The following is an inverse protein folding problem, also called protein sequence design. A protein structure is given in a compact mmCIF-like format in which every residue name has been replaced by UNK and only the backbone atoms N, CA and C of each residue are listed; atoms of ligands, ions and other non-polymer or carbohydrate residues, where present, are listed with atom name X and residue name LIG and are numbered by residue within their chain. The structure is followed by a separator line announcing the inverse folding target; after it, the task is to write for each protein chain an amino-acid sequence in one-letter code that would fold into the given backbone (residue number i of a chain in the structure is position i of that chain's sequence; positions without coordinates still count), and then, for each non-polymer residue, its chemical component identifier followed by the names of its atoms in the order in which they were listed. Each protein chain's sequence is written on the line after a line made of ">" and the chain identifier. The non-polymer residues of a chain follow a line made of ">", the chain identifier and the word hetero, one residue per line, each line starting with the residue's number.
data_IF_978608450278
#
_entry.id   IF_978608450278
#
_cell.length_a   1.000
_cell.length_b   1.000
_cell.length_c   1.000
_cell.angle_alpha   90.00
_cell.angle_beta   90.00
_cell.angle_gamma   90.00
#
_symmetry.space_group_name_H-M   'P 1'
#
loop_
_entity.id
_entity.type
_entity.pdbx_description
1 polymer ?
#
# COMPACT_ATOMS: atom_id res chain seq x y z
N UNK A 1 16.10 -4.47 21.59
CA UNK A 1 16.37 -3.46 20.16
C UNK A 1 15.21 -2.35 20.79
N UNK A 2 15.49 -1.56 20.79
CA UNK A 2 14.43 0.03 21.37
C UNK A 2 14.37 0.54 19.68
N UNK A 3 13.12 0.90 19.42
CA UNK A 3 12.90 1.40 18.14
C UNK A 3 12.55 2.82 18.62
N UNK A 4 13.48 3.56 18.11
CA UNK A 4 13.75 4.83 18.02
C UNK A 4 12.21 5.29 17.43
N UNK A 5 11.77 6.82 18.19
CA UNK A 5 10.66 7.24 18.04
C UNK A 5 10.33 7.72 16.19
N UNK A 6 11.38 8.26 15.57
CA UNK A 6 11.03 8.15 14.38
C UNK A 6 10.53 6.98 13.36
N UNK A 7 11.41 6.34 13.42
CA UNK A 7 11.30 4.27 13.00
C UNK A 7 10.22 3.64 13.34
N UNK A 8 9.71 4.24 14.31
CA UNK A 8 8.35 3.90 14.77
C UNK A 8 7.18 4.63 13.91
N UNK A 9 7.19 6.04 13.81
CA UNK A 9 6.50 6.79 13.39
C UNK A 9 6.52 6.28 11.60
N UNK A 10 7.72 6.20 11.11
CA UNK A 10 7.89 5.99 9.42
C UNK A 10 7.23 4.41 9.37
N UNK A 11 7.45 3.48 9.87
CA UNK A 11 6.84 2.08 10.00
C UNK A 11 4.97 2.48 10.07
N UNK A 12 4.74 3.31 11.15
CA UNK A 12 3.16 3.62 11.37
C UNK A 12 2.88 4.20 10.00
N UNK A 13 3.63 5.01 9.72
CA UNK A 13 2.60 5.78 8.47
C UNK A 13 2.50 5.05 6.99
N UNK A 14 3.54 4.09 6.65
CA UNK A 14 4.36 3.35 5.88
C UNK A 14 2.80 2.36 6.20
N UNK A 15 2.66 1.28 7.10
CA UNK A 15 1.84 0.57 7.60
C UNK A 15 0.08 1.02 7.10
N UNK A 16 -0.27 2.34 7.64
CA UNK A 16 -1.16 3.20 7.15
C UNK A 16 -0.99 3.07 5.65
N UNK A 17 -0.52 3.34 5.22
CA UNK A 17 -0.78 3.68 3.78
C UNK A 17 -0.66 2.52 3.18
N UNK A 18 -0.25 1.20 3.15
CA UNK A 18 -0.23 -0.34 3.05
C UNK A 18 -1.70 -0.93 3.23
N UNK A 19 -2.52 -0.35 4.01
CA UNK A 19 -3.64 -0.42 4.14
C UNK A 19 -4.57 -0.01 3.68
N UNK A 20 -4.33 1.19 3.51
CA UNK A 20 -5.35 2.18 2.23
C UNK A 20 -4.64 1.44 0.92
N UNK A 21 -3.89 1.06 0.09
CA UNK A 21 -3.32 0.27 -0.38
C UNK A 21 -4.19 -0.69 -1.21
N UNK A 22 -4.13 -2.18 -0.08
CA UNK A 22 -5.27 -3.28 0.04
C UNK A 22 -6.59 -2.98 -0.42
N UNK A 23 -6.93 -1.82 0.76
CA UNK A 23 -8.68 -1.19 0.71
C UNK A 23 -8.87 -0.63 -0.51
N UNK A 24 -7.95 0.03 -1.45
CA UNK A 24 -8.37 0.20 -2.73
C UNK A 24 -8.42 -1.35 -4.12
N UNK A 25 -7.13 -1.80 -3.85
CA UNK A 25 -7.35 -3.50 -3.99
C UNK A 25 -8.39 -4.00 -4.21
N UNK A 26 -9.27 -4.16 -2.84
CA UNK A 26 -10.00 -4.60 -2.75
C UNK A 26 -11.73 -4.57 -3.12
N UNK A 27 -11.73 -2.85 -3.30
CA UNK A 27 -12.71 -2.45 -3.85
C UNK A 27 -12.68 -1.81 -5.21
N UNK A 28 -11.65 -2.78 -5.62
CA UNK A 28 -10.92 -2.57 -6.99
C UNK A 28 -11.29 -1.25 -7.90
N UNK A 29 -10.73 0.05 -6.86
CA UNK A 29 -10.76 1.23 -7.21
C UNK A 29 -9.53 1.65 -7.46
N UNK A 30 -9.34 1.76 -9.19
CA UNK A 30 -7.64 1.38 -9.81
C UNK A 30 -7.43 3.34 -9.39
N UNK A 31 -8.66 4.25 -9.98
CA UNK A 31 -7.98 5.60 -9.92
C UNK A 31 -7.97 6.25 -8.47
N UNK A 32 -8.54 5.45 -7.57
CA UNK A 32 -8.33 5.66 -6.17
C UNK A 32 -6.90 5.05 -5.68
N UNK A 33 -6.58 4.19 -5.94
CA UNK A 33 -5.05 3.35 -5.98
C UNK A 33 -3.90 4.39 -6.43
N UNK A 34 -4.11 5.31 -7.40
CA UNK A 34 -3.12 5.95 -8.44
C UNK A 34 -2.93 6.90 -7.53
N UNK A 35 -3.92 7.71 -6.87
CA UNK A 35 -3.99 9.01 -5.72
C UNK A 35 -3.32 8.50 -4.45
N UNK A 36 -3.32 7.29 -4.24
CA UNK A 36 -2.90 6.75 -2.87
C UNK A 36 -1.31 6.45 -3.14
N UNK A 37 -0.85 6.20 -4.41
CA UNK A 37 0.32 5.77 -4.74
C UNK A 37 0.93 6.85 -5.13
N UNK A 38 0.71 8.22 -5.57
CA UNK A 38 1.46 9.79 -5.84
C UNK A 38 1.24 10.03 -4.22
N UNK A 39 0.64 10.19 -3.10
CA UNK A 39 0.77 10.63 -2.31
C UNK A 39 1.65 9.93 -1.45
N UNK A 40 1.77 8.36 -1.40
CA UNK A 40 3.15 7.60 -1.03
C UNK A 40 4.17 7.74 -1.06
N UNK A 41 4.12 7.65 -3.06
CA UNK A 41 5.41 8.57 -3.32
C UNK A 41 5.97 9.69 -3.05
N UNK A 42 5.34 10.80 -2.79
CA UNK A 42 5.14 12.21 -2.47
C UNK A 42 6.01 12.11 -1.11
N UNK A 43 5.35 11.53 -0.06
CA UNK A 43 5.59 11.31 1.02
C UNK A 43 6.89 10.51 1.58
N UNK A 44 7.47 9.84 0.73
CA UNK A 44 8.67 8.89 0.92
C UNK A 44 9.83 10.04 -0.15
N UNK A 45 9.80 10.58 -1.03
CA UNK A 45 10.28 11.31 -1.56
C UNK A 45 11.06 12.43 -0.78
N UNK A 46 9.47 13.28 0.15
CA UNK A 46 9.82 14.48 1.19
C UNK A 46 10.92 13.85 2.56
N UNK A 47 10.52 12.55 3.03
CA UNK A 47 11.51 12.17 4.03
C UNK A 47 13.05 11.92 3.40
N UNK A 48 12.99 11.51 2.50
CA UNK A 48 14.35 11.12 1.85
C UNK A 48 15.19 12.48 1.34
N UNK A 49 14.46 13.96 0.88
CA UNK A 49 15.27 15.13 0.76
C UNK A 49 15.45 15.69 2.28
N UNK A 50 14.38 15.95 3.28
CA UNK A 50 14.31 16.81 4.43
C UNK A 50 14.67 15.83 5.39
N UNK A 51 14.90 14.86 5.57
CA UNK A 51 14.52 13.26 6.93
C UNK A 51 16.46 13.18 6.48
N UNK A 52 16.70 12.79 5.74
CA UNK A 52 17.92 12.04 5.08
C UNK A 52 19.03 12.78 4.69
N UNK A 53 18.49 13.88 4.13
CA UNK A 53 19.23 15.21 3.01
C UNK A 53 19.88 14.35 1.81
N UNK A 54 19.16 13.12 1.55
CA UNK A 54 19.59 12.31 0.34
C UNK A 54 19.25 13.28 -0.85
N UNK A 55 20.09 13.32 -2.21
CA UNK A 55 20.60 13.63 -3.57
C UNK A 55 19.48 12.84 -4.03
N UNK A 56 18.26 13.47 -4.69
CA UNK A 56 17.39 12.96 -5.38
C UNK A 56 17.80 11.74 -6.55
N UNK A 57 19.13 11.85 -7.04
CA UNK A 57 19.27 11.26 -8.10
C UNK A 57 20.44 10.12 -7.50
N UNK A 58 20.79 10.02 -6.12
CA UNK A 58 21.03 9.12 -5.64
C UNK A 58 21.12 7.81 -5.85
N UNK A 59 21.68 6.25 -5.70
CA UNK A 59 20.75 5.03 -6.30
C UNK A 59 20.42 4.68 -5.23
N UNK A 60 20.38 4.96 -3.81
CA UNK A 60 19.43 4.95 -2.67
C UNK A 60 18.23 5.16 -2.44
N UNK A 61 17.90 6.29 -3.39
CA UNK A 61 17.08 6.99 -3.23
C UNK A 61 16.12 6.40 -4.38
N UNK A 62 16.47 6.14 -5.72
CA UNK A 62 15.75 5.60 -6.83
C UNK A 62 15.38 4.03 -6.02
N UNK A 63 16.11 3.02 -5.74
CA UNK A 63 15.90 2.16 -5.72
C UNK A 63 14.58 1.71 -4.36
N UNK A 64 14.64 2.74 -3.44
CA UNK A 64 13.76 3.15 -2.17
C UNK A 64 12.16 3.60 -3.02
N UNK A 65 12.34 4.72 -4.34
CA UNK A 65 10.86 4.75 -5.07
C UNK A 65 10.57 3.55 -5.40
N UNK A 66 11.52 2.57 -6.01
CA UNK A 66 11.09 1.58 -6.89
C UNK A 66 10.77 0.51 -5.60
N UNK A 67 11.19 0.56 -4.58
CA UNK A 67 10.45 -0.27 -3.89
C UNK A 67 9.16 -0.15 -3.10
N UNK A 68 8.98 1.34 -3.17
CA UNK A 68 6.97 2.08 -2.90
C UNK A 68 6.58 1.78 -3.89
N UNK A 69 7.12 1.84 -5.34
CA UNK A 69 5.97 1.13 -6.11
C UNK A 69 6.17 -0.30 -6.22
N UNK A 70 7.19 -1.25 -6.04
CA UNK A 70 6.91 -2.84 -6.05
C UNK A 70 5.34 -3.05 -4.66
N UNK A 71 5.81 -2.30 -3.35
CA UNK A 71 4.94 -2.95 -2.61
C UNK A 71 3.87 -2.40 -2.75
N UNK A 72 3.40 -0.84 -3.12
CA UNK A 72 1.90 -0.56 -3.72
C UNK A 72 1.18 -1.14 -4.93
N UNK A 73 1.71 -2.13 -5.53
CA UNK A 73 1.52 -3.22 -6.39
C UNK A 73 1.37 -4.37 -5.99
N UNK A 74 2.30 -4.87 -4.65
CA UNK A 74 1.87 -6.21 -4.65
C UNK A 74 0.43 -5.90 -3.20
N UNK A 75 0.55 -4.53 -2.59
CA UNK A 75 -0.52 -4.16 -1.68
C UNK A 75 -1.96 -4.37 -2.46
N UNK A 76 -1.86 -3.55 -3.73
CA UNK A 76 -3.27 -3.68 -4.25
C UNK A 76 -3.30 -5.35 -5.22
N UNK A 77 -2.54 -5.59 -5.71
CA UNK A 77 -2.88 -7.01 -6.08
C UNK A 77 -3.35 -7.93 -5.45
N UNK A 78 -2.63 -8.38 -3.86
CA UNK A 78 -3.63 -8.72 -2.71
C UNK A 78 -4.61 -8.26 -2.59
N UNK A 79 -4.89 -7.00 -2.38
CA UNK A 79 -6.37 -6.50 -1.82
C UNK A 79 -7.38 -6.98 -3.35
N UNK A 80 -7.14 -7.00 -4.38
CA UNK A 80 -8.01 -7.64 -5.44
C UNK A 80 -8.16 -8.62 -5.25
N UNK A 81 -7.18 -9.39 -5.44
CA UNK A 81 -7.41 -11.11 -5.11
C UNK A 81 -8.28 -11.14 -3.69
N UNK A 82 -8.25 -10.67 -2.67
CA UNK A 82 -8.75 -10.91 -1.54
C UNK A 82 -10.78 -10.56 -2.02
N UNK A 83 -10.58 -9.12 -2.49
CA UNK A 83 -11.61 -9.32 -3.00
C UNK A 83 -12.49 -10.00 -3.96
N UNK A 84 -11.96 -10.60 -4.89
CA UNK A 84 -12.42 -11.33 -5.97
C UNK A 84 -12.97 -13.04 -5.19
N UNK A 85 -11.38 -13.45 -4.16
CA UNK A 85 -11.99 -14.40 -3.11
C UNK A 85 -13.35 -14.62 -2.33
N UNK A 86 -14.25 -12.93 -1.90
CA UNK A 86 -14.49 -12.90 -1.18
C UNK A 86 -15.94 -12.52 -1.58
N UNK A 87 -15.79 -12.37 -2.94
CA UNK A 87 -17.02 -12.16 -4.27
C UNK A 87 -17.51 -14.14 -4.21
N UNK A 88 -16.88 -14.56 -4.39
CA UNK A 88 -16.43 -16.23 -4.93
C UNK A 88 -17.49 -17.05 -3.89
N UNK A 89 -17.02 -16.64 -2.57
CA UNK A 89 -17.26 -16.83 -1.08
C UNK A 89 -18.90 -16.23 -1.19
N UNK A 90 -19.32 -15.40 -1.60
CA UNK A 90 -20.50 -14.99 -1.69
C UNK A 90 -21.69 -16.09 -2.43
N UNK A 91 -21.17 -16.01 -3.74
CA UNK A 91 -21.65 -16.77 -4.64
C UNK A 91 -22.09 -18.44 -4.63
N UNK A 92 -20.98 -18.45 -3.71
CA UNK A 92 -21.02 -20.50 -3.10
C UNK A 92 -22.17 -20.63 -2.20
N UNK A 93 -22.64 -19.13 -1.25
CA UNK A 93 -23.55 -19.52 -0.66
C UNK A 93 -25.09 -20.00 -0.74
N UNK A 94 -25.13 -21.40 -0.79
CA UNK A 94 -26.11 -21.74 -1.45
C UNK A 94 -27.87 -21.29 -0.69
N UNK A 95 -28.51 -20.46 -1.15
CA UNK A 95 -29.36 -20.12 -0.32
C UNK A 95 -30.38 -21.40 0.30
N UNK A 96 -30.69 -21.15 1.45
CA UNK A 96 -31.48 -22.17 2.44
C UNK A 96 -33.11 -22.24 2.17
N UNK A 97 -33.61 -21.61 0.77
CA UNK A 97 -34.76 -21.09 0.77
C UNK A 97 -35.91 -22.33 -0.13
N UNK A 98 -34.94 -23.86 -0.60
CA UNK A 98 -35.70 -24.91 -0.89
C UNK A 98 -36.17 -25.90 -0.27
N UNK A 99 -36.38 -25.93 1.03
CA UNK A 99 -36.63 -26.83 1.97
C UNK A 99 -38.34 -26.69 2.36
#
# INVERSE_FOLDING_TARGET
>A
MTLTPTLAALLTVFALWMIACLWTGFRARVGLFFLVLAVGLALNAIWMVFGLDARVFEPHALVAQVSVVLYAVGGFGFGWLAGRLAQRWRESRVDKDDA
#
